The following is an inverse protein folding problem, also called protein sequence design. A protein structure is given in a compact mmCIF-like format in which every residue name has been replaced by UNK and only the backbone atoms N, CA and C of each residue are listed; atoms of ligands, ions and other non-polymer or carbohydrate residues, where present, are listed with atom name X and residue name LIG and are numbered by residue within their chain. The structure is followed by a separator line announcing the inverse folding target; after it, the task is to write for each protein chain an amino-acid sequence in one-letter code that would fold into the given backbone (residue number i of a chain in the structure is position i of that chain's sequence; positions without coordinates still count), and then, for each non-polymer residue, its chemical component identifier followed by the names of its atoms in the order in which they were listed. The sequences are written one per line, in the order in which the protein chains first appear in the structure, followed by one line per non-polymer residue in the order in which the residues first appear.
data_IF_249959893919
#
_entry.id   IF_249959893919
#
_cell.length_a   1.000
_cell.length_b   1.000
_cell.length_c   1.000
_cell.angle_alpha   90.00
_cell.angle_beta   90.00
_cell.angle_gamma   90.00
#
_symmetry.space_group_name_H-M   'P 1'
#
loop_
_entity.id
_entity.type
_entity.pdbx_description
1 polymer ?
#
# COMPACT_ATOMS: atom_id res chain seq x y z
N UNK A 1 35.10 -9.74 -15.63
CA UNK A 1 33.80 -9.75 -15.65
C UNK A 1 33.35 -9.87 -13.80
N UNK A 2 33.01 -8.65 -13.27
CA UNK A 2 32.81 -8.09 -12.32
C UNK A 2 31.33 -8.59 -12.13
N UNK A 3 31.73 -9.92 -11.21
CA UNK A 3 30.52 -9.27 -9.90
C UNK A 3 30.17 -8.70 -8.58
N UNK A 4 29.65 -7.67 -9.45
CA UNK A 4 29.75 -6.45 -8.57
C UNK A 4 28.48 -7.26 -7.37
N UNK A 5 28.75 -7.72 -6.45
CA UNK A 5 27.58 -8.13 -5.38
C UNK A 5 26.94 -6.44 -5.36
N UNK A 6 25.38 -7.04 -5.72
CA UNK A 6 24.93 -5.60 -5.74
C UNK A 6 24.09 -5.65 -4.10
N UNK A 7 24.73 -4.90 -3.38
CA UNK A 7 24.17 -4.65 -2.06
C UNK A 7 22.85 -4.71 -1.85
N UNK A 8 22.24 -5.09 -1.01
CA UNK A 8 20.92 -4.96 -0.35
C UNK A 8 20.33 -4.02 -0.29
N UNK A 9 19.00 -3.44 -0.54
CA UNK A 9 18.79 -1.94 -0.32
C UNK A 9 18.63 -1.72 0.84
N UNK A 10 19.47 -0.47 1.89
CA UNK A 10 19.84 -0.36 2.73
C UNK A 10 18.46 0.94 3.48
N UNK A 11 18.53 1.40 2.58
CA UNK A 11 17.38 2.91 2.86
C UNK A 11 16.81 3.20 1.84
N UNK A 12 15.03 3.89 2.12
CA UNK A 12 15.20 4.32 0.73
C UNK A 12 13.84 5.76 1.89
N UNK A 13 14.58 6.94 1.78
CA UNK A 13 13.51 7.99 2.12
C UNK A 13 13.37 9.18 1.10
N UNK A 14 12.44 10.24 1.88
CA UNK A 14 11.64 11.19 1.35
C UNK A 14 11.75 12.30 2.32
N UNK A 15 12.48 13.43 2.13
CA UNK A 15 12.84 14.62 3.22
C UNK A 15 12.39 15.51 2.73
N UNK A 16 11.65 16.65 3.44
CA UNK A 16 10.73 17.46 3.11
C UNK A 16 10.40 18.27 1.76
N UNK A 17 10.03 17.08 1.18
CA UNK A 17 9.66 17.04 -0.21
C UNK A 17 8.57 17.74 -0.44
N UNK A 18 8.69 19.07 -1.61
CA UNK A 18 7.41 19.65 -2.16
C UNK A 18 7.56 19.23 -3.19
N UNK A 19 6.20 18.93 -3.85
CA UNK A 19 5.75 18.19 -5.31
C UNK A 19 4.77 18.58 -5.54
N UNK A 20 4.37 19.57 -7.26
CA UNK A 20 3.53 19.73 -8.03
C UNK A 20 3.99 18.68 -9.45
N UNK A 21 2.68 19.00 -9.90
CA UNK A 21 2.50 18.49 -11.43
C UNK A 21 2.54 19.33 -12.07
N UNK A 22 3.34 19.76 -13.01
CA UNK A 22 3.68 20.85 -14.24
C UNK A 22 2.16 21.29 -14.64
N UNK A 23 1.58 22.92 -14.60
CA UNK A 23 0.66 22.82 -15.20
C UNK A 23 -0.33 23.36 -13.68
N UNK A 24 -0.36 22.90 -12.65
CA UNK A 24 -0.65 22.63 -11.65
C UNK A 24 -1.13 23.77 -10.19
N UNK A 25 -1.93 24.09 -9.96
CA UNK A 25 -1.17 25.11 -9.18
C UNK A 25 -1.51 24.81 -7.67
N UNK A 26 -1.48 23.57 -7.40
CA UNK A 26 -1.74 22.95 -5.88
C UNK A 26 -0.56 22.03 -6.25
N UNK A 27 0.24 21.95 -4.70
CA UNK A 27 1.03 21.16 -4.53
C UNK A 27 0.54 19.24 -4.31
N UNK A 28 0.62 18.27 -4.66
CA UNK A 28 0.34 17.17 -4.42
C UNK A 28 0.92 16.44 -2.96
N UNK A 29 2.36 16.99 -2.35
CA UNK A 29 3.06 17.43 -1.23
C UNK A 29 4.06 18.50 -0.55
N UNK A 30 3.35 19.04 0.20
CA UNK A 30 4.23 20.37 0.70
C UNK A 30 4.94 19.88 2.47
N UNK A 31 6.43 19.71 2.30
CA UNK A 31 7.00 19.60 3.43
C UNK A 31 7.25 18.10 3.60
N UNK A 32 7.12 17.47 2.58
CA UNK A 32 6.48 15.74 3.24
C UNK A 32 7.72 14.20 3.28
N UNK A 33 7.42 13.77 4.71
CA UNK A 33 8.86 12.86 4.90
C UNK A 33 8.27 11.57 5.43
N UNK A 34 9.02 11.22 4.99
CA UNK A 34 9.12 9.19 5.26
C UNK A 34 9.95 8.87 4.68
N UNK A 35 10.29 7.69 6.11
CA UNK A 35 11.66 6.54 5.33
C UNK A 35 10.70 5.63 5.54
N UNK A 36 11.21 4.63 4.38
CA UNK A 36 11.00 3.16 4.05
C UNK A 36 11.34 1.86 4.23
N UNK A 37 10.91 1.42 5.50
CA UNK A 37 11.84 0.36 5.64
C UNK A 37 12.14 -1.04 4.46
N UNK A 38 13.35 -1.40 3.94
CA UNK A 38 13.69 -1.76 2.71
C UNK A 38 13.33 -3.30 2.99
N UNK A 39 13.27 -4.32 2.17
CA UNK A 39 13.51 -5.86 1.95
C UNK A 39 11.92 -6.04 2.75
N UNK A 40 10.53 -5.24 2.56
CA UNK A 40 9.44 -5.68 3.11
C UNK A 40 8.70 -5.63 1.98
N UNK A 41 7.44 -6.16 2.34
CA UNK A 41 5.97 -5.80 1.34
C UNK A 41 5.64 -4.42 2.17
N UNK A 42 5.43 -3.60 1.74
CA UNK A 42 4.61 -2.11 2.35
C UNK A 42 3.53 -1.86 0.77
N UNK A 43 2.62 -1.44 1.95
CA UNK A 43 1.28 -1.16 1.56
C UNK A 43 1.24 0.44 2.19
N UNK A 44 1.05 0.96 0.40
CA UNK A 44 0.73 2.67 0.19
C UNK A 44 -0.98 2.93 0.33
N UNK A 45 -1.59 3.54 1.70
CA UNK A 45 -2.67 3.20 1.96
C UNK A 45 -3.56 4.68 1.94
N UNK A 46 -4.68 5.06 0.92
CA UNK A 46 -5.01 6.35 1.26
C UNK A 46 -6.17 6.62 0.43
N UNK A 47 -7.44 7.56 0.62
CA UNK A 47 -8.18 7.89 -0.54
C UNK A 47 -7.61 8.49 -2.02
N UNK A 48 -8.42 8.28 -2.84
CA UNK A 48 -8.40 8.50 -4.32
C UNK A 48 -7.22 10.23 -4.12
N UNK A 49 -6.65 10.94 -4.58
CA UNK A 49 -5.94 11.69 -4.85
C UNK A 49 -5.20 12.51 -3.51
N UNK A 50 -4.82 11.29 -2.58
CA UNK A 50 -4.11 11.97 -1.59
C UNK A 50 -2.57 11.51 -1.85
N UNK A 51 -2.14 11.30 -3.08
CA UNK A 51 -0.78 11.41 -3.53
C UNK A 51 0.19 9.80 -3.39
N UNK A 52 -0.82 8.51 -3.20
CA UNK A 52 -0.02 7.80 -3.26
C UNK A 52 0.53 7.01 -4.70
N UNK A 53 0.11 7.30 -5.68
CA UNK A 53 0.78 7.11 -7.04
C UNK A 53 1.92 8.21 -7.35
N UNK A 54 1.75 9.61 -6.67
CA UNK A 54 3.05 10.10 -7.04
C UNK A 54 4.14 9.92 -6.14
N UNK A 55 3.68 9.49 -4.99
CA UNK A 55 4.74 8.92 -4.24
C UNK A 55 5.22 8.17 -4.96
N UNK A 56 4.98 6.71 -5.13
CA UNK A 56 5.78 5.72 -5.86
C UNK A 56 6.82 6.24 -7.23
N UNK A 57 5.82 7.33 -7.78
CA UNK A 57 6.85 8.13 -9.15
C UNK A 57 7.78 8.63 -8.43
N UNK A 58 7.77 9.32 -7.45
CA UNK A 58 9.07 10.16 -7.12
C UNK A 58 9.98 9.24 -6.30
N UNK A 59 9.37 8.14 -5.86
CA UNK A 59 10.43 7.03 -5.60
C UNK A 59 11.11 5.77 -7.02
N UNK A 60 10.05 5.87 -6.93
CA UNK A 60 10.54 5.25 -9.28
C UNK A 60 11.68 6.42 -9.59
N UNK A 61 12.11 7.58 -8.88
CA UNK A 61 12.80 8.06 -10.42
C UNK A 61 12.26 8.71 -11.38
N UNK A 62 10.86 8.79 -11.74
CA UNK A 62 9.99 9.20 -12.51
C UNK A 62 10.20 10.67 -12.31
N UNK A 63 9.40 11.65 -11.23
CA UNK A 63 9.87 12.88 -11.27
C UNK A 63 10.70 13.48 -10.25
N UNK A 64 11.34 14.38 -10.86
CA UNK A 64 12.12 14.99 -9.55
C UNK A 64 11.11 16.16 -8.76
N UNK A 65 11.64 16.11 -7.38
CA UNK A 65 10.73 17.03 -6.45
C UNK A 65 11.31 18.56 -6.62
N UNK A 66 9.82 19.14 -6.29
CA UNK A 66 10.37 20.82 -6.32
C UNK A 66 11.20 21.44 -5.52
N UNK A 67 11.06 21.08 -4.26
CA UNK A 67 11.94 20.87 -3.09
C UNK A 67 12.04 19.66 -2.05
N UNK A 68 13.43 19.52 -1.36
CA UNK A 68 13.49 18.57 -0.60
C UNK A 68 14.35 16.95 -1.23
N UNK A 69 14.75 16.54 -0.65
CA UNK A 69 15.49 15.01 -0.76
C UNK A 69 14.51 13.82 -1.24
N UNK A 70 15.49 12.87 -2.22
CA UNK A 70 14.61 11.64 -2.27
C UNK A 70 16.05 10.90 -2.40
N UNK A 71 16.55 10.15 -1.52
CA UNK A 71 17.39 9.07 -1.60
C UNK A 71 17.31 7.29 -1.57
N UNK A 72 18.14 6.72 -1.91
CA UNK A 72 17.82 5.24 -2.06
C UNK A 72 19.04 4.82 -2.11
N UNK A 73 19.81 4.57 -0.55
CA UNK A 73 20.97 4.32 -0.81
C UNK A 73 22.23 5.75 -0.21
N UNK A 74 21.57 6.43 -0.05
CA UNK A 74 21.89 8.41 -0.38
C UNK A 74 22.44 8.61 -1.80
N UNK A 75 21.75 8.13 -2.87
CA UNK A 75 21.49 8.31 -4.11
C UNK A 75 19.93 8.84 -4.68
N UNK A 76 19.93 9.90 -5.60
CA UNK A 76 19.03 10.09 -5.99
C UNK A 76 18.54 9.25 -7.39
N UNK A 77 17.06 9.15 -7.15
CA UNK A 77 17.02 7.73 -8.58
C UNK A 77 16.54 8.51 -9.49
N UNK A 78 16.69 9.77 -9.59
CA UNK A 78 16.12 10.41 -10.93
C UNK A 78 17.52 10.74 -11.65
N UNK A 79 18.98 10.86 -10.81
CA UNK A 79 20.12 11.22 -11.69
C UNK A 79 21.00 9.85 -11.62
N UNK A 80 20.84 8.96 -10.57
CA UNK A 80 22.23 7.82 -10.23
C UNK A 80 21.19 6.77 -11.14
N UNK A 81 21.84 6.30 -12.41
CA UNK A 81 21.89 5.72 -13.39
C UNK A 81 21.97 3.92 -12.93
N UNK A 82 22.49 3.90 -12.30
CA UNK A 82 22.61 2.55 -11.09
C UNK A 82 21.68 2.18 -10.28
N UNK A 83 20.98 3.43 -9.51
CA UNK A 83 19.78 3.20 -8.66
C UNK A 83 18.45 3.05 -9.78
N UNK A 84 18.32 4.01 -10.62
CA UNK A 84 17.37 3.98 -11.26
C UNK A 84 16.98 2.36 -12.10
N UNK A 85 18.00 1.57 -12.39
CA UNK A 85 18.26 0.58 -12.63
C UNK A 85 17.57 -0.98 -11.92
N UNK A 86 17.77 -0.60 -10.48
CA UNK A 86 17.17 -1.37 -9.17
C UNK A 86 15.47 -1.53 -9.33
N UNK A 87 15.03 -0.34 -9.83
CA UNK A 87 13.91 -0.41 -9.84
C UNK A 87 13.70 -0.59 -10.67
N UNK A 88 11.78 -1.69 -10.79
CA UNK A 88 10.55 -1.75 -12.18
C UNK A 88 9.64 -0.33 -11.41
N UNK A 89 8.67 -0.22 -11.99
CA UNK A 89 7.32 0.60 -11.80
C UNK A 89 6.42 -0.31 -12.56
N UNK A 90 5.32 -0.43 -11.88
CA UNK A 90 4.37 -1.19 -12.74
C UNK A 90 3.16 -0.44 -12.37
N UNK A 91 2.63 -0.11 -13.67
CA UNK A 91 1.36 0.89 -13.47
C UNK A 91 -0.16 0.11 -14.69
N UNK A 92 -1.07 -0.04 -14.41
CA UNK A 92 -2.10 -0.29 -15.21
C UNK A 92 -2.36 -0.14 -16.38
N UNK A 93 -1.19 0.90 -16.94
CA UNK A 93 -1.61 1.47 -18.65
C UNK A 93 -0.06 1.18 -19.08
N UNK A 94 -0.27 0.54 -20.09
CA UNK A 94 1.36 0.17 -21.22
C UNK A 94 1.08 1.27 -22.21
N UNK A 95 1.62 2.11 -23.16
CA UNK A 95 2.19 2.86 -24.14
C UNK A 95 1.95 1.83 -25.40
N UNK A 96 2.23 0.43 -25.33
CA UNK A 96 2.71 -0.10 -26.59
C UNK A 96 1.70 -0.90 -27.28
N UNK A 97 0.44 -0.05 -27.30
CA UNK A 97 -0.54 -0.80 -28.13
C UNK A 97 -0.68 -1.94 -29.38
N UNK A 98 0.58 -1.60 -30.07
CA UNK A 98 0.50 -2.61 -31.15
C UNK A 98 1.38 -3.58 -31.14
N UNK A 99 2.18 -3.23 -29.90
CA UNK A 99 3.50 -4.68 -29.74
C UNK A 99 2.92 -6.28 -29.36
N UNK A 100 2.91 -7.10 -29.87
CA UNK A 100 3.24 -8.61 -28.82
C UNK A 100 4.02 -8.36 -27.72
N UNK A 101 2.78 -9.38 -26.28
CA UNK A 101 3.24 -9.36 -25.81
C UNK A 101 4.56 -10.11 -25.38
N UNK A 102 4.82 -11.48 -26.37
CA UNK A 102 5.88 -11.43 -26.35
C UNK A 102 7.49 -10.63 -26.97
N UNK A 103 7.30 -9.40 -27.81
CA UNK A 103 7.95 -8.57 -28.00
C UNK A 103 8.44 -7.94 -26.49
N UNK A 104 7.19 -7.35 -26.03
CA UNK A 104 7.32 -6.79 -24.81
C UNK A 104 8.68 -7.42 -23.58
N UNK A 105 8.52 -8.69 -23.31
CA UNK A 105 8.83 -9.67 -22.79
C UNK A 105 10.43 -9.69 -23.05
N UNK A 106 10.40 -9.76 -24.00
CA UNK A 106 11.95 -9.14 -25.18
C UNK A 106 12.80 -8.18 -24.68
N UNK A 107 11.78 -7.27 -24.47
CA UNK A 107 12.42 -5.82 -23.93
C UNK A 107 12.85 -5.55 -22.62
N UNK A 108 11.83 -6.56 -21.86
CA UNK A 108 12.16 -6.37 -20.26
C UNK A 108 13.29 -7.36 -19.88
N UNK A 109 14.02 -7.96 -20.84
CA UNK A 109 14.81 -8.89 -20.45
C UNK A 109 16.11 -8.41 -21.11
N UNK A 110 16.21 -7.49 -21.86
CA UNK A 110 17.25 -6.37 -22.34
C UNK A 110 17.37 -5.53 -21.46
N UNK A 111 16.34 -4.91 -20.28
CA UNK A 111 16.08 -3.87 -19.93
C UNK A 111 17.07 -4.00 -18.19
N UNK A 112 16.29 -5.49 -17.23
CA UNK A 112 16.48 -5.85 -16.13
C UNK A 112 17.29 -7.02 -16.40
N UNK A 113 18.66 -7.10 -15.63
CA UNK A 113 19.87 -8.11 -15.79
C UNK A 113 19.10 -8.94 -15.22
N UNK A 114 18.08 -9.18 -14.36
CA UNK A 114 17.84 -9.97 -13.22
C UNK A 114 16.42 -10.90 -14.14
N UNK A 115 16.10 -10.62 -14.95
CA UNK A 115 14.77 -10.58 -15.30
C UNK A 115 15.06 -12.28 -15.71
N UNK A 116 13.91 -12.79 -14.85
CA UNK A 116 13.45 -14.40 -15.20
C UNK A 116 12.13 -14.49 -16.59
N UNK A 117 12.85 -15.04 -17.28
CA UNK A 117 11.87 -14.56 -18.85
C UNK A 117 11.14 -16.62 -18.10
N UNK A 118 11.40 -17.22 -17.78
CA UNK A 118 10.58 -18.45 -17.39
C UNK A 118 9.35 -18.38 -16.27
N UNK A 119 10.08 -17.39 -15.24
CA UNK A 119 8.49 -16.99 -14.36
C UNK A 119 7.85 -16.19 -14.84
N UNK A 120 8.03 -15.26 -16.18
CA UNK A 120 7.18 -14.64 -16.82
C UNK A 120 6.18 -15.03 -17.80
N UNK A 121 6.63 -16.17 -18.23
CA UNK A 121 5.77 -17.32 -18.73
C UNK A 121 4.88 -18.08 -18.07
N UNK A 122 5.52 -18.89 -17.13
CA UNK A 122 4.76 -19.46 -16.06
C UNK A 122 3.50 -18.70 -15.40
N UNK A 123 3.86 -17.52 -15.53
CA UNK A 123 2.63 -16.55 -15.11
C UNK A 123 1.75 -16.01 -15.95
N UNK A 124 1.82 -16.36 -17.16
CA UNK A 124 1.20 -15.69 -18.26
C UNK A 124 0.22 -16.88 -18.74
N UNK A 125 0.77 -18.07 -18.25
CA UNK A 125 -0.05 -19.36 -18.89
C UNK A 125 -1.22 -19.28 -17.43
N UNK A 126 -0.42 -19.05 -16.15
CA UNK A 126 -1.51 -19.33 -15.32
C UNK A 126 -2.27 -18.63 -15.10
N UNK A 127 -2.55 -16.81 -15.98
CA UNK A 127 -3.68 -16.11 -16.05
C UNK A 127 -4.36 -16.13 -17.31
N UNK A 128 -4.03 -17.65 -18.05
CA UNK A 128 -4.15 -17.58 -19.92
C UNK A 128 -3.83 -17.34 -20.97
N UNK A 129 -3.17 -16.27 -20.60
CA UNK A 129 -2.51 -14.60 -21.77
C UNK A 129 -1.49 -15.29 -22.50
N UNK A 130 -2.22 -14.99 -23.74
CA UNK A 130 -1.40 -16.00 -24.99
C UNK A 130 -0.34 -14.82 -25.61
N UNK A 131 0.59 -14.70 -25.68
CA UNK A 131 2.18 -14.72 -26.24
C UNK A 131 2.51 -13.95 -26.95
N UNK A 132 1.29 -14.46 -28.09
CA UNK A 132 1.20 -13.74 -29.61
C UNK A 132 0.18 -12.83 -29.58
N UNK A 133 -0.71 -12.78 -28.31
CA UNK A 133 -1.75 -11.41 -28.79
C UNK A 133 -1.05 -9.88 -28.44
N UNK A 134 -1.22 -9.24 -28.75
CA UNK A 134 -0.84 -8.03 -28.82
C UNK A 134 -2.22 -7.05 -27.77
N UNK A 135 -1.31 -5.94 -27.47
CA UNK A 135 -1.22 -5.26 -26.04
C UNK A 135 -2.90 -4.87 -26.20
N UNK A 136 -3.15 -4.22 -27.22
CA UNK A 136 -4.57 -3.58 -27.74
C UNK A 136 -5.38 -4.36 -27.59
N UNK A 137 -5.24 -5.70 -27.84
CA UNK A 137 -6.12 -7.00 -27.82
C UNK A 137 -7.00 -7.35 -26.37
N UNK A 138 -6.18 -6.83 -25.52
CA UNK A 138 -6.59 -7.49 -23.86
C UNK A 138 -7.29 -6.56 -23.39
N UNK A 139 -7.99 -7.43 -22.72
CA UNK A 139 -9.17 -6.44 -21.61
C UNK A 139 -8.12 -5.28 -20.31
N UNK A 140 -8.68 -4.48 -20.19
CA UNK A 140 -7.84 -3.45 -18.49
C UNK A 140 -7.46 -4.94 -18.19
N UNK A 141 -8.08 -5.50 -17.47
CA UNK A 141 -7.68 -6.52 -15.85
C UNK A 141 -7.14 -7.35 -16.79
N UNK A 142 -6.53 -8.08 -18.31
CA UNK A 142 -5.47 -8.80 -19.00
C UNK A 142 -4.47 -7.78 -19.06
N UNK A 143 -4.72 -6.65 -19.55
CA UNK A 143 -3.16 -5.76 -19.77
C UNK A 143 -2.51 -5.44 -18.04
N UNK A 144 -3.30 -5.14 -17.17
CA UNK A 144 -2.95 -5.19 -15.70
C UNK A 144 -2.50 -6.71 -15.14
N UNK A 145 -2.84 -7.96 -15.69
CA UNK A 145 -2.36 -9.05 -15.30
C UNK A 145 -1.15 -9.30 -16.20
N UNK A 146 -0.99 -8.85 -17.41
CA UNK A 146 0.48 -8.58 -17.76
C UNK A 146 1.38 -7.78 -17.41
N UNK A 147 1.11 -6.81 -17.57
CA UNK A 147 2.34 -6.11 -16.30
C UNK A 147 2.27 -6.63 -15.30
N UNK A 148 1.76 -7.07 -14.48
CA UNK A 148 1.97 -7.36 -13.24
C UNK A 148 2.94 -8.70 -13.77
N UNK A 149 3.00 -9.64 -14.45
CA UNK A 149 4.31 -10.78 -14.50
C UNK A 149 5.20 -10.13 -14.92
N UNK A 150 5.48 -9.51 -16.02
CA UNK A 150 6.43 -8.88 -15.84
C UNK A 150 7.17 -8.15 -15.03
N UNK A 151 6.72 -7.06 -14.58
CA UNK A 151 7.04 -6.73 -13.11
C UNK A 151 7.50 -7.20 -12.18
N UNK A 152 6.79 -8.24 -12.05
CA UNK A 152 7.26 -9.57 -10.72
C UNK A 152 8.85 -10.45 -11.60
N UNK A 153 8.47 -10.38 -12.59
CA UNK A 153 9.86 -11.25 -13.59
C UNK A 153 11.17 -10.45 -13.23
N UNK A 154 10.72 -8.94 -13.66
CA UNK A 154 11.86 -8.46 -12.89
C UNK A 154 13.03 -8.82 -12.07
N UNK A 155 12.58 -9.12 -10.72
CA UNK A 155 13.12 -9.24 -9.40
C UNK A 155 14.16 -8.12 -8.94
N UNK A 156 13.58 -6.60 -9.47
CA UNK A 156 14.83 -5.76 -9.71
C UNK A 156 14.03 -5.63 -7.69
N UNK A 157 15.52 -5.25 -7.29
CA UNK A 157 15.47 -4.78 -5.56
C UNK A 157 14.40 -3.76 -5.31
N UNK A 158 13.77 -3.05 -6.08
CA UNK A 158 12.66 -2.13 -5.88
C UNK A 158 11.43 -2.48 -6.32
N UNK A 159 10.61 -3.35 -6.30
CA UNK A 159 9.04 -3.73 -7.12
C UNK A 159 7.72 -2.80 -6.87
N UNK A 160 7.29 -1.74 -7.43
CA UNK A 160 6.64 -0.92 -7.20
C UNK A 160 5.64 -1.07 -8.17
N UNK A 161 4.22 -1.80 -7.27
CA UNK A 161 2.88 -2.36 -7.51
C UNK A 161 2.13 -1.12 -7.77
N UNK A 162 1.77 -0.28 -8.58
CA UNK A 162 0.73 0.62 -8.35
C UNK A 162 -0.89 0.09 -9.05
N UNK A 163 -1.47 -0.15 -8.16
CA UNK A 163 -3.01 -0.68 -8.84
C UNK A 163 -3.28 -1.95 -9.05
N UNK A 164 -2.22 -2.99 -8.63
CA UNK A 164 -2.03 -4.03 -9.71
C UNK A 164 -3.03 -5.26 -10.05
N UNK A 165 -4.33 -4.78 -8.97
CA UNK A 165 -5.32 -5.86 -9.30
C UNK A 165 -6.47 -4.59 -9.77
N UNK A 166 -6.13 -3.65 -10.15
CA UNK A 166 -7.26 -2.65 -10.69
C UNK A 166 -7.83 -3.26 -12.15
N UNK A 167 -9.52 -3.71 -11.95
CA UNK A 167 -10.07 -4.67 -12.97
C UNK A 167 -9.81 -5.62 -13.34
N UNK A 168 -9.55 -6.31 -12.55
CA UNK A 168 -8.74 -7.63 -12.47
C UNK A 168 -10.27 -8.12 -11.47
N UNK A 169 -10.70 -9.20 -11.97
CA UNK A 169 -11.35 -10.39 -11.43
C UNK A 169 -11.25 -11.20 -9.66
N UNK A 170 -11.82 -11.72 -8.83
CA UNK A 170 -11.62 -11.90 -7.36
C UNK A 170 -10.88 -12.92 -7.35
N UNK A 171 -11.31 -13.84 -8.40
CA UNK A 171 -10.67 -15.07 -8.25
C UNK A 171 -8.81 -14.72 -8.65
N UNK A 172 -8.50 -13.90 -9.84
CA UNK A 172 -7.03 -14.08 -9.98
C UNK A 172 -6.37 -12.87 -8.81
N UNK A 173 -7.69 -11.85 -8.39
CA UNK A 173 -6.63 -11.28 -7.74
C UNK A 173 -6.21 -11.78 -6.34
N UNK A 174 -7.06 -12.67 -5.78
CA UNK A 174 -6.20 -13.73 -4.59
C UNK A 174 -5.25 -14.38 -5.20
N UNK A 175 -4.95 -14.83 -6.62
CA UNK A 175 -3.71 -15.39 -7.11
C UNK A 175 -2.55 -14.35 -6.73
N UNK A 176 -2.63 -12.91 -7.46
CA UNK A 176 -1.82 -11.91 -7.83
C UNK A 176 -1.41 -11.87 -5.94
N UNK A 177 -2.19 -11.51 -5.26
CA UNK A 177 -1.75 -11.11 -3.72
C UNK A 177 -0.76 -12.35 -3.22
N UNK A 178 -1.16 -14.01 -3.44
CA UNK A 178 -0.38 -15.12 -2.91
C UNK A 178 0.74 -15.56 -4.03
N UNK A 179 1.00 -14.61 -5.30
CA UNK A 179 2.02 -15.05 -5.80
C UNK A 179 3.31 -13.92 -5.76
N UNK A 180 2.60 -12.73 -4.84
CA UNK A 180 3.75 -11.66 -4.77
C UNK A 180 4.33 -12.02 -3.13
N UNK A 181 3.24 -12.88 -2.61
CA UNK A 181 3.84 -13.58 -0.96
C UNK A 181 4.71 -14.26 -1.22
N UNK A 182 4.63 -15.79 -1.81
CA UNK A 182 5.46 -16.52 -2.58
C UNK A 182 6.58 -16.21 -2.96
N UNK A 183 6.65 -15.62 -4.34
CA UNK A 183 7.83 -14.59 -4.80
C UNK A 183 8.68 -13.70 -3.98
N UNK A 184 8.45 -13.22 -2.62
CA UNK A 184 8.91 -12.65 -1.97
C UNK A 184 9.72 -13.26 -1.14
N UNK A 185 9.12 -14.60 -0.70
CA UNK A 185 9.63 -15.41 0.39
C UNK A 185 10.89 -16.19 -0.28
N UNK A 186 10.62 -16.66 -1.67
CA UNK A 186 11.75 -16.99 -1.93
C UNK A 186 13.13 -16.01 -2.80
N UNK A 187 12.50 -14.62 -3.06
CA UNK A 187 13.05 -13.76 -3.47
C UNK A 187 12.76 -12.35 -2.66
N UNK A 188 13.80 -12.32 -1.44
CA UNK A 188 13.10 -11.21 -0.88
C UNK A 188 13.64 -10.09 -1.13
N UNK A 189 13.05 -9.07 -0.86
CA UNK A 189 13.13 -7.28 -1.60
C UNK A 189 12.12 -6.79 -1.18
N UNK A 190 12.17 -5.09 -1.86
CA UNK A 190 11.51 -4.51 -1.42
C UNK A 190 10.21 -4.22 -2.21
N UNK A 191 8.87 -4.34 -1.80
CA UNK A 191 8.09 -4.03 -2.64
C UNK A 191 7.09 -3.20 -1.95
N UNK A 192 6.71 -1.92 -2.74
CA UNK A 192 5.49 -1.46 -2.77
C UNK A 192 4.17 -1.36 -3.34
N UNK A 193 3.04 -1.72 -2.78
CA UNK A 193 2.11 -1.80 -3.92
C UNK A 193 1.04 -1.02 -3.20
N UNK A 194 0.13 -0.17 -3.76
CA UNK A 194 -0.87 0.31 -3.40
C UNK A 194 -2.32 -0.07 -3.95
N UNK A 195 -2.84 0.00 -3.40
CA UNK A 195 -4.51 0.03 -3.54
C UNK A 195 -5.85 0.25 -3.04
N UNK A 196 -6.48 0.76 -3.65
CA UNK A 196 -8.30 0.54 -2.41
C UNK A 196 -8.84 -0.34 -1.67
N UNK A 197 -8.36 -1.95 -2.12
CA UNK A 197 -8.75 -2.33 -1.58
C UNK A 197 -7.67 -3.39 -0.19
N UNK A 198 -7.69 -2.28 0.46
CA UNK A 198 -7.16 -2.72 1.67
C UNK A 198 -7.18 -4.31 2.52
N UNK A 199 -8.52 -4.70 2.80
CA UNK A 199 -8.94 -5.55 3.48
C UNK A 199 -8.21 -7.21 2.79
N UNK A 200 -8.01 -7.20 1.43
CA UNK A 200 -7.38 -7.98 0.78
C UNK A 200 -6.01 -7.76 0.81
N UNK A 201 -5.71 -7.16 0.49
CA UNK A 201 -4.35 -6.80 0.31
C UNK A 201 -3.19 -7.26 2.00
N UNK A 202 -4.19 -6.76 3.07
CA UNK A 202 -3.28 -6.91 4.75
C UNK A 202 -2.54 -8.07 4.50
N UNK A 203 -3.36 -8.79 3.93
CA UNK A 203 -2.61 -10.53 4.47
C UNK A 203 -1.34 -10.79 4.37
N UNK A 204 -0.90 -10.12 3.35
CA UNK A 204 0.88 -10.04 2.61
C UNK A 204 1.20 -8.67 3.23
N UNK A 205 0.96 -8.19 4.22
CA UNK A 205 1.61 -6.86 4.36
C UNK A 205 2.61 -6.95 5.69
N UNK A 206 3.59 -6.27 5.59
CA UNK A 206 4.71 -6.63 7.06
C UNK A 206 5.05 -4.62 7.02
N UNK A 207 4.42 -4.15 6.18
CA UNK A 207 4.73 -2.07 6.48
C UNK A 207 3.52 -1.95 6.18
N UNK A 208 3.01 -0.26 6.33
CA UNK A 208 2.12 0.43 5.94
C UNK A 208 2.48 1.68 6.27
N UNK A 209 2.20 2.16 4.74
CA UNK A 209 2.07 3.63 4.75
C UNK A 209 0.95 4.27 4.94
N UNK A 210 0.14 4.94 5.57
CA UNK A 210 -0.90 5.75 5.66
C UNK A 210 -0.79 7.49 5.23
N UNK A 211 -1.51 7.80 4.15
CA UNK A 211 -1.59 8.96 3.87
C UNK A 211 -2.74 9.54 3.80
N UNK A 212 -2.99 11.21 4.84
CA UNK A 212 -3.93 11.34 4.88
C UNK A 212 -3.85 13.20 4.59
N UNK A 213 -4.78 13.28 3.55
CA UNK A 213 -4.49 14.91 3.39
C UNK A 213 -2.75 15.10 2.78
N UNK A 214 -2.61 14.47 2.05
CA UNK A 214 -1.17 14.52 1.64
C UNK A 214 0.29 14.50 2.77
N UNK A 215 -0.62 14.12 3.65
CA UNK A 215 0.58 14.08 4.67
C UNK A 215 0.56 12.36 5.56
N UNK A 216 1.81 11.93 5.80
CA UNK A 216 2.07 10.73 6.36
C UNK A 216 1.03 10.69 8.20
N UNK A 217 -0.03 9.60 8.00
CA UNK A 217 -0.53 9.51 8.76
C UNK A 217 0.32 8.05 9.63
N UNK A 218 0.39 7.57 9.73
CA UNK A 218 1.27 5.91 10.04
C UNK A 218 2.37 5.55 8.62
N UNK A 219 3.68 4.95 9.27
CA UNK A 219 4.65 4.66 8.41
C UNK A 219 5.68 3.87 9.47
N UNK A 220 5.38 2.31 9.30
CA UNK A 220 5.86 1.18 9.83
C UNK A 220 5.37 0.07 9.81
N UNK A 221 5.58 -1.04 10.56
CA UNK A 221 4.95 -2.32 11.36
C UNK A 221 3.30 -2.57 11.64
N UNK A 222 2.78 -3.05 10.07
CA UNK A 222 1.61 -3.19 10.15
C UNK A 222 0.99 -3.89 12.03
N UNK A 223 1.69 -4.70 12.48
CA UNK A 223 1.37 -5.03 13.69
C UNK A 223 1.31 -4.12 14.62
N UNK A 224 2.64 -3.56 14.99
CA UNK A 224 2.93 -2.26 15.44
C UNK A 224 1.17 -1.44 15.35
N UNK A 225 0.96 -1.13 14.21
CA UNK A 225 -0.40 -0.28 14.45
C UNK A 225 -1.57 -0.74 14.44
N UNK A 226 -1.84 -2.48 14.28
CA UNK A 226 -2.61 -2.77 14.90
C UNK A 226 -3.09 -2.81 16.31
N UNK A 227 -1.66 -3.29 17.25
CA UNK A 227 -1.59 -3.16 18.52
C UNK A 227 -1.31 -1.52 19.13
N UNK A 228 -2.07 -0.91 18.36
CA UNK A 228 -2.10 1.07 18.78
C UNK A 228 -3.51 1.26 19.08
N UNK A 229 -4.55 0.34 18.28
CA UNK A 229 -6.17 0.72 18.92
C UNK A 229 -6.78 -0.45 19.00
N UNK A 230 -8.03 -0.43 19.55
CA UNK A 230 -8.81 -1.67 19.75
C UNK A 230 -9.98 -0.88 19.94
N UNK A 231 -10.90 -2.44 20.10
CA UNK A 231 -12.25 -2.00 19.94
C UNK A 231 -12.71 -2.86 21.68
N UNK A 232 -13.81 -1.83 21.99
CA UNK A 232 -14.47 -2.63 23.36
C UNK A 232 -15.80 -2.32 23.05
N UNK A 233 -16.87 -3.47 23.23
CA UNK A 233 -18.32 -3.64 23.03
C UNK A 233 -18.63 -4.05 24.47
N UNK A 234 -19.94 -3.37 25.09
CA UNK A 234 -20.88 -3.75 26.21
C UNK A 234 -22.18 -2.59 26.25
N UNK A 235 -22.35 -3.09 27.69
CA UNK A 235 -23.28 -1.95 27.96
C UNK A 235 -22.59 -0.27 27.80
N UNK A 236 -23.46 0.48 28.10
CA UNK A 236 -23.57 1.63 27.35
C UNK A 236 -22.42 2.27 29.32
N UNK A 237 -23.28 2.02 29.87
CA UNK A 237 -22.44 2.79 31.41
C UNK A 237 -21.07 1.93 31.73
N UNK A 238 -21.07 1.07 31.17
CA UNK A 238 -19.68 0.03 31.37
C UNK A 238 -18.55 0.91 30.26
N UNK A 239 -19.38 1.14 29.13
CA UNK A 239 -17.98 1.73 28.27
C UNK A 239 -17.88 3.11 28.66
N UNK A 240 -18.74 3.78 29.26
CA UNK A 240 -18.85 4.82 29.62
C UNK A 240 -17.43 5.17 30.83
N UNK A 241 -18.01 4.34 31.94
CA UNK A 241 -17.03 4.34 32.80
C UNK A 241 -15.26 4.02 32.33
N UNK A 242 -15.27 3.27 31.45
CA UNK A 242 -14.05 2.22 30.71
C UNK A 242 -13.46 3.28 29.73
N UNK A 243 -13.87 4.61 29.31
CA UNK A 243 -13.49 5.38 28.16
C UNK A 243 -13.37 6.27 29.27
N UNK A 244 -13.78 6.67 30.55
CA UNK A 244 -13.11 7.88 30.94
C UNK A 244 -12.16 8.39 31.09
N UNK A 245 -11.10 8.55 30.99
CA UNK A 245 -9.75 8.27 30.98
C UNK A 245 -8.74 8.14 29.68
N UNK A 246 -9.29 7.58 28.52
CA UNK A 246 -8.75 7.10 27.42
C UNK A 246 -9.55 8.34 26.22
N UNK A 247 -7.98 7.79 25.31
CA UNK A 247 -8.45 8.34 24.08
C UNK A 247 -9.53 7.80 23.33
N UNK A 248 -10.63 8.13 23.41
CA UNK A 248 -11.56 7.44 22.21
C UNK A 248 -12.07 8.36 20.83
N UNK A 249 -11.26 7.20 19.96
CA UNK A 249 -11.65 7.40 18.58
C UNK A 249 -12.90 7.59 18.12
N UNK A 250 -13.41 6.44 18.30
CA UNK A 250 -15.06 6.37 17.69
C UNK A 250 -15.96 5.99 18.99
N UNK A 251 -17.46 6.02 19.06
CA UNK A 251 -18.06 5.74 19.96
C UNK A 251 -19.47 5.56 19.55
N UNK A 252 -20.36 4.84 19.76
CA UNK A 252 -21.67 4.19 18.78
C UNK A 252 -22.39 3.22 19.98
N UNK A 253 -23.58 3.78 19.89
CA UNK A 253 -24.97 3.53 20.65
C UNK A 253 -25.44 2.48 19.62
N UNK A 254 -25.20 1.35 20.08
CA UNK A 254 -26.14 -0.09 19.28
C UNK A 254 -27.64 -0.22 19.78
N UNK A 255 -27.97 -1.17 19.20
CA UNK A 255 -29.63 -1.73 20.12
C UNK A 255 -29.57 -2.34 20.85
N UNK A 256 -28.22 -3.03 21.15
CA UNK A 256 -28.21 -4.11 22.61
C UNK A 256 -26.87 -3.53 22.80
N UNK A 257 -26.48 -2.52 23.25
CA UNK A 257 -25.73 -1.97 23.92
C UNK A 257 -24.60 -0.87 23.33
N UNK A 258 -23.22 -0.53 23.55
CA UNK A 258 -22.40 0.38 22.93
C UNK A 258 -21.51 -0.24 22.47
N UNK A 259 -20.76 0.48 21.48
CA UNK A 259 -18.87 0.28 21.19
C UNK A 259 -18.19 1.72 21.35
N UNK A 260 -16.71 1.23 21.71
CA UNK A 260 -16.16 2.05 21.40
C UNK A 260 -14.73 1.48 20.98
N UNK A 261 -14.39 2.55 20.35
CA UNK A 261 -13.08 2.31 19.43
C UNK A 261 -11.95 3.46 20.10
N UNK A 262 -10.75 2.77 20.74
CA UNK A 262 -9.95 3.55 22.10
C UNK A 262 -8.57 3.48 21.16
N UNK A 263 -7.81 4.53 20.69
CA UNK A 263 -6.40 4.55 20.86
C UNK A 263 -5.63 4.53 22.12
N UNK A 264 -4.73 3.38 21.89
CA UNK A 264 -3.72 2.73 22.92
C UNK A 264 -3.77 1.46 22.81
N UNK A 265 -2.80 0.93 23.38
CA UNK A 265 -2.03 -0.76 23.56
C UNK A 265 -3.42 -1.50 24.72
N UNK A 266 -3.99 -2.63 24.11
CA UNK A 266 -4.37 -3.67 24.83
C UNK A 266 -3.67 -4.26 25.69
N UNK A 267 -3.31 -4.49 26.46
CA UNK A 267 -2.24 -4.64 27.14
C UNK A 267 -2.59 -5.74 28.77
N UNK A 268 -2.30 -6.12 29.48
CA UNK A 268 -3.07 -7.26 30.41
C UNK A 268 -3.61 -6.49 31.19
N UNK A 269 -3.29 -5.22 31.38
CA UNK A 269 -3.87 -4.37 32.48
C UNK A 269 -5.03 -3.79 31.82
N UNK A 270 -5.20 -3.20 31.03
CA UNK A 270 -6.19 -3.01 29.74
C UNK A 270 -7.47 -4.09 29.70
N UNK A 271 -6.67 -5.32 29.63
CA UNK A 271 -8.16 -6.28 29.37
C UNK A 271 -8.42 -6.89 30.68
N UNK A 272 -7.82 -6.84 31.76
CA UNK A 272 -8.39 -7.09 33.01
C UNK A 272 -9.33 -5.94 33.42
N UNK A 273 -9.12 -4.83 33.35
CA UNK A 273 -10.14 -3.68 33.68
C UNK A 273 -11.31 -3.85 32.28
N UNK A 274 -11.06 -4.23 31.40
CA UNK A 274 -12.19 -4.31 30.42
C UNK A 274 -12.96 -5.58 30.99
N UNK A 275 -12.44 -6.82 31.36
CA UNK A 275 -13.28 -7.89 31.47
C UNK A 275 -14.00 -7.42 32.93
N UNK A 276 -13.26 -6.99 34.22
CA UNK A 276 -13.82 -6.64 35.01
C UNK A 276 -15.56 -5.48 34.89
N UNK A 277 -15.83 -5.10 34.06
CA UNK A 277 -16.77 -4.41 33.47
C UNK A 277 -17.56 -5.22 32.55
N UNK A 278 -17.56 -6.13 32.51
CA UNK A 278 -17.89 -7.23 31.50
C UNK A 278 -17.85 -6.50 29.90
N UNK A 279 -16.67 -5.92 29.87
CA UNK A 279 -16.84 -5.74 28.04
C UNK A 279 -16.27 -6.80 27.35
N UNK A 280 -16.66 -6.86 26.26
CA UNK A 280 -15.94 -7.83 25.09
C UNK A 280 -14.48 -6.43 24.35
N UNK A 281 -13.11 -7.00 24.47
CA UNK A 281 -12.07 -6.89 23.64
C UNK A 281 -11.96 -7.26 22.47
N UNK A 282 -11.73 -6.38 21.38
CA UNK A 282 -11.31 -7.12 19.95
C UNK A 282 -10.03 -6.14 19.54
N UNK A 283 -9.28 -6.89 18.37
CA UNK A 283 -8.48 -6.24 17.47
C UNK A 283 -9.13 -5.17 16.52
N UNK A 284 -8.60 -4.91 15.93
CA UNK A 284 -9.24 -3.76 14.50
C UNK A 284 -7.93 -4.37 13.16
N UNK A 285 -8.47 -4.79 12.47
CA UNK A 285 -7.51 -4.69 10.89
C UNK A 285 -7.07 -3.30 10.75
N UNK A 286 -6.02 -2.99 10.15
CA UNK A 286 -5.52 -1.94 9.28
C UNK A 286 -6.83 -0.76 8.86
N UNK A 287 -7.80 -1.67 7.73
CA UNK A 287 -8.72 -0.92 7.11
C UNK A 287 -9.70 -0.34 8.04
N UNK A 288 -9.46 -0.95 9.57
CA UNK A 288 -10.84 -0.14 10.42
C UNK A 288 -9.83 0.90 11.10
N UNK A 289 -8.31 0.48 11.20
CA UNK A 289 -8.11 1.56 12.22
C UNK A 289 -7.59 2.91 11.02
N UNK A 290 -7.31 2.30 9.82
CA UNK A 290 -7.38 3.92 8.67
C UNK A 290 -8.97 4.47 8.30
N UNK A 291 -10.19 4.07 8.81
CA UNK A 291 -10.83 4.20 8.82
C UNK A 291 -11.47 4.93 9.86
N UNK A 292 -11.14 4.46 11.03
CA UNK A 292 -11.46 5.34 12.59
C UNK A 292 -10.40 6.46 12.50
N UNK A 293 -9.66 6.37 12.48
CA UNK A 293 -8.36 7.25 12.25
C UNK A 293 -8.84 8.74 11.15
N UNK A 294 -9.59 8.31 9.84
CA UNK A 294 -9.51 9.55 8.91
C UNK A 294 -10.88 10.05 8.57
N UNK A 295 -12.31 9.27 8.89
CA UNK A 295 -13.55 9.43 8.70
C UNK A 295 -14.66 10.23 9.88
N UNK A 296 -14.04 10.09 11.20
CA UNK A 296 -14.29 10.80 12.30
C UNK A 296 -15.20 12.05 11.93
N UNK A 297 -15.35 12.25 11.00
CA UNK A 297 -15.91 13.82 10.82
C UNK A 297 -17.04 13.46 9.85
N UNK A 298 -17.01 12.37 9.02
CA UNK A 298 -18.50 11.89 8.10
C UNK A 298 -19.19 11.03 8.92
N UNK A 299 -18.71 10.11 9.46
CA UNK A 299 -19.84 9.26 10.72
C UNK A 299 -20.98 9.77 11.18
N UNK A 300 -20.26 10.97 11.79
CA UNK A 300 -21.09 11.91 12.58
C UNK A 300 -22.23 12.75 11.46
N UNK A 301 -21.45 13.06 10.24
CA UNK A 301 -22.60 13.77 9.42
C UNK A 301 -23.66 12.52 8.83
N UNK A 302 -23.29 11.23 8.69
CA UNK A 302 -23.97 10.39 8.10
C UNK A 302 -25.01 10.13 9.11
N UNK A 303 -24.65 9.89 10.61
CA UNK A 303 -26.01 10.14 11.28
C UNK A 303 -26.75 11.31 11.50
N UNK A 304 -26.30 12.26 11.20
CA UNK A 304 -27.33 13.65 11.40
C UNK A 304 -27.90 13.46 9.82
N UNK A 305 -27.75 12.70 8.97
CA UNK A 305 -28.79 12.90 8.38
C UNK A 305 -30.01 12.05 7.83
N UNK A 306 -30.50 10.94 8.83
CA UNK A 306 -31.15 10.78 9.07
C UNK A 306 -31.56 10.50 10.99
N UNK A 307 -31.21 11.36 11.62
CA UNK A 307 -32.25 12.12 12.83
C UNK A 307 -33.07 12.71 12.36
N UNK A 308 -34.35 12.24 12.36
CA UNK A 308 -35.69 13.35 11.99
C UNK A 308 -35.41 13.93 13.38
N UNK A 309 -35.81 15.51 12.70
CA UNK A 309 -36.17 16.73 13.36
C UNK A 309 -37.20 16.34 13.64
N UNK A 310 -37.42 16.01 15.19
CA UNK A 310 -38.62 16.17 15.86
C UNK A 310 -38.71 17.65 16.62
#
# INVERSE_FOLDING_TARGET
MHNENMEEIKSISMQNVTFSYKGKKRYVFEDFSVDIEPNHITGIIGRNGQGKTTLMNLIAGKFEPDEGIIEIDGKNPVTDIGTAKRIVYVAGVMSYSEMKLKKIIEEYRLMYEKFDEEFAHKLMELFGLNKKAKIKNLSKGQETIFNFCCGMATRADITILDEPVSGVDAISRNKIYEIILRDYIEHPRTILISSHMLGEMEKILSHMIMIVNNDVLFAGDIEELKDSVYRVDGELANIEKYCEEKKVLYKKNQTLGAMAVIEGRLDKEEAEKADELELATSKLSGEEIYMYKTDLKNANQMEALWEKKN
#
